data_IF_413737201935
#
_entry.id   IF_413737201935
#
_cell.length_a   1.000
_cell.length_b   1.000
_cell.length_c   1.000
_cell.angle_alpha   90.00
_cell.angle_beta   90.00
_cell.angle_gamma   90.00
#
_symmetry.space_group_name_H-M   'P 1'
#
loop_
_entity.id
_entity.type
_entity.pdbx_description
1 polymer ?
#
# COMPACT_ATOMS: atom_id res chain seq x y z
N UNK A 1 -3.54 -3.40 -12.12
CA UNK A 1 -2.15 -3.17 -11.72
C UNK A 1 -1.88 -2.97 -10.24
N UNK A 2 -2.51 -2.62 -9.34
CA UNK A 2 -2.43 -3.17 -7.87
C UNK A 2 -2.71 -4.19 -6.98
N UNK A 3 -3.15 -5.20 -7.93
CA UNK A 3 -3.50 -6.64 -6.97
C UNK A 3 -1.88 -7.93 -6.97
N UNK A 4 -1.09 -6.98 -7.91
CA UNK A 4 0.43 -7.84 -7.69
C UNK A 4 0.84 -7.56 -6.46
N UNK A 5 0.94 -6.49 -6.10
CA UNK A 5 1.63 -6.07 -4.75
C UNK A 5 0.74 -6.25 -3.22
N UNK A 6 -0.55 -6.98 -3.51
CA UNK A 6 -1.42 -7.07 -2.31
C UNK A 6 -1.36 -8.56 -1.84
N UNK A 7 -0.68 -9.21 -2.90
CA UNK A 7 -1.04 -10.54 -2.63
C UNK A 7 -0.48 -11.25 -1.62
N UNK A 8 -0.59 -11.54 -0.45
CA UNK A 8 -0.18 -12.18 0.44
C UNK A 8 -0.03 -13.76 -0.03
N UNK A 9 -0.89 -14.30 -0.67
CA UNK A 9 -0.99 -15.40 -1.53
C UNK A 9 0.08 -15.81 -2.38
N UNK A 10 0.39 -16.75 -2.08
CA UNK A 10 1.41 -17.71 -3.31
C UNK A 10 1.20 -17.26 -4.85
N UNK A 11 1.96 -16.64 -5.24
CA UNK A 11 1.67 -16.26 -6.91
C UNK A 11 1.57 -17.95 -7.49
N UNK A 12 0.32 -17.98 -7.47
CA UNK A 12 -0.60 -19.28 -8.06
C UNK A 12 -1.82 -18.69 -9.04
N UNK A 13 -1.84 -19.29 -10.20
CA UNK A 13 -2.99 -18.87 -11.38
C UNK A 13 -4.21 -19.38 -10.24
N UNK A 14 -4.65 -19.90 -9.48
CA UNK A 14 -5.94 -20.03 -8.90
C UNK A 14 -6.69 -18.88 -8.08
N UNK A 15 -5.28 -17.87 -7.67
CA UNK A 15 -5.38 -16.77 -6.97
C UNK A 15 -6.03 -15.57 -7.68
N UNK A 16 -5.49 -15.57 -9.45
CA UNK A 16 -6.11 -14.17 -9.64
C UNK A 16 -7.22 -14.02 -9.88
N UNK A 17 -7.65 -12.99 -9.34
CA UNK A 17 -8.86 -12.32 -9.61
C UNK A 17 -9.03 -11.41 -11.00
N UNK A 18 -10.47 -10.86 -11.09
CA UNK A 18 -11.55 -11.57 -10.08
C UNK A 18 -12.21 -13.17 -10.44
N UNK A 19 -12.30 -13.11 -8.65
CA UNK A 19 -12.98 -14.66 -8.69
C UNK A 19 -14.51 -14.61 -9.00
N UNK A 20 -15.02 -15.77 -10.02
CA UNK A 20 -16.03 -16.13 -10.81
C UNK A 20 -16.69 -17.16 -10.36
N UNK A 21 -17.77 -17.60 -9.48
CA UNK A 21 -18.59 -18.44 -9.79
C UNK A 21 -20.46 -18.56 -10.12
N UNK A 22 -21.14 -19.33 -10.97
CA UNK A 22 -21.92 -19.55 -10.81
C UNK A 22 -22.72 -20.12 -9.82
N UNK A 23 -23.68 -19.10 -9.27
CA UNK A 23 -24.42 -19.01 -8.36
C UNK A 23 -25.85 -19.39 -8.40
N UNK A 24 -26.21 -19.70 -6.85
CA UNK A 24 -28.34 -19.58 -7.40
C UNK A 24 -28.87 -19.06 -7.97
N UNK A 25 -28.54 -17.76 -7.95
CA UNK A 25 -28.97 -15.87 -8.09
C UNK A 25 -28.30 -15.76 -9.67
N UNK A 26 -27.38 -16.44 -10.34
CA UNK A 26 -26.73 -16.13 -11.40
C UNK A 26 -25.26 -16.11 -11.30
N UNK A 27 -24.47 -15.73 -12.46
CA UNK A 27 -23.17 -15.76 -12.43
C UNK A 27 -23.11 -14.39 -11.05
N UNK A 28 -21.76 -14.17 -10.52
CA UNK A 28 -20.89 -13.51 -9.41
C UNK A 28 -19.85 -13.79 -9.82
N UNK A 29 -19.12 -12.21 -10.08
CA UNK A 29 -17.86 -11.99 -10.08
C UNK A 29 -17.32 -11.11 -8.91
N UNK A 30 -16.33 -11.48 -8.04
CA UNK A 30 -15.85 -10.55 -6.98
C UNK A 30 -14.04 -10.39 -7.47
N UNK A 31 -13.70 -8.66 -7.07
CA UNK A 31 -12.49 -8.43 -7.39
C UNK A 31 -12.65 -7.82 -5.78
N UNK A 32 -11.44 -7.83 -5.06
CA UNK A 32 -10.91 -7.87 -3.37
C UNK A 32 -9.43 -7.26 -3.34
N UNK A 33 -9.56 -6.02 -2.51
CA UNK A 33 -8.27 -4.94 -2.39
C UNK A 33 -8.38 -4.50 -0.81
N UNK A 34 -7.68 -5.35 -0.45
CA UNK A 34 -7.16 -5.87 1.17
C UNK A 34 -7.03 -7.14 1.81
N UNK A 35 -7.12 -7.46 3.05
CA UNK A 35 -7.00 -8.32 3.47
C UNK A 35 -8.05 -8.96 4.90
N UNK A 36 -8.35 -9.61 5.23
CA UNK A 36 -9.35 -10.04 5.98
C UNK A 36 -8.99 -10.81 7.43
N UNK A 37 -8.65 -10.60 8.67
CA UNK A 37 -8.15 -10.64 9.40
C UNK A 37 -8.53 -11.74 10.48
N UNK A 38 -9.86 -12.33 10.02
CA UNK A 38 -10.56 -13.44 10.37
C UNK A 38 -10.96 -14.63 9.25
N UNK A 39 -9.98 -14.40 8.15
CA UNK A 39 -10.12 -15.15 6.97
C UNK A 39 -9.49 -17.11 7.23
N UNK A 40 -8.65 -16.96 8.13
CA UNK A 40 -8.59 -18.69 8.46
C UNK A 40 -9.99 -19.13 9.54
N UNK A 41 -10.43 -18.09 10.35
CA UNK A 41 -11.30 -18.80 11.29
C UNK A 41 -12.57 -19.34 10.02
N UNK A 42 -13.09 -18.06 9.30
CA UNK A 42 -14.59 -18.60 8.44
C UNK A 42 -13.85 -19.56 7.53
N UNK A 43 -12.45 -19.85 6.97
CA UNK A 43 -12.74 -20.73 6.50
C UNK A 43 -12.61 -22.35 6.75
N UNK A 44 -12.17 -21.97 8.34
CA UNK A 44 -11.78 -23.59 8.68
C UNK A 44 -13.60 -23.70 8.85
N UNK A 45 -14.11 -22.90 9.36
CA UNK A 45 -15.91 -22.91 9.86
C UNK A 45 -16.66 -23.25 7.88
N UNK A 46 -16.33 -23.04 7.32
CA UNK A 46 -16.69 -23.62 5.69
C UNK A 46 -16.52 -24.24 5.47
N UNK A 47 -15.33 -24.80 5.70
CA UNK A 47 -15.01 -26.26 5.23
C UNK A 47 -15.60 -27.48 6.11
N UNK A 48 -15.44 -27.33 7.63
CA UNK A 48 -16.09 -27.92 8.39
C UNK A 48 -17.68 -28.47 7.52
N UNK A 49 -18.46 -27.30 7.80
CA UNK A 49 -19.71 -27.40 6.98
C UNK A 49 -19.65 -27.43 5.21
N UNK A 50 -18.71 -28.00 4.70
CA UNK A 50 -18.83 -28.75 3.71
C UNK A 50 -18.39 -27.67 2.30
N UNK A 51 -17.89 -26.75 2.78
CA UNK A 51 -17.57 -25.64 1.15
C UNK A 51 -16.17 -26.18 1.23
N UNK A 52 -16.04 -26.73 0.33
CA UNK A 52 -14.91 -27.21 -1.16
C UNK A 52 -13.98 -25.58 -1.87
N UNK A 53 -13.28 -25.37 -0.95
CA UNK A 53 -11.86 -24.58 -1.57
C UNK A 53 -10.65 -24.79 -2.53
N UNK A 54 -10.90 -23.72 -3.53
CA UNK A 54 -10.04 -24.12 -4.32
C UNK A 54 -8.95 -23.46 -4.72
N UNK A 55 -8.64 -22.24 -3.99
CA UNK A 55 -7.67 -21.40 -3.91
C UNK A 55 -6.84 -21.08 -2.38
N UNK A 56 -5.68 -20.18 -2.13
CA UNK A 56 -5.75 -19.79 -0.92
C UNK A 56 -5.58 -18.61 -0.39
N UNK A 57 -6.80 -18.21 -1.12
CA UNK A 57 -6.88 -16.82 -1.03
C UNK A 57 -7.91 -16.20 -0.12
N UNK A 58 -8.15 -14.99 0.82
CA UNK A 58 -9.01 -14.77 1.55
C UNK A 58 -10.38 -14.07 0.77
N UNK A 59 -10.13 -14.41 0.30
CA UNK A 59 -11.56 -13.35 -0.72
C UNK A 59 -12.31 -14.68 -1.42
N UNK A 60 -11.71 -16.10 -1.24
CA UNK A 60 -12.77 -17.06 -1.67
C UNK A 60 -13.46 -16.93 -0.34
N UNK A 61 -13.13 -16.87 0.35
CA UNK A 61 -14.23 -17.05 1.74
C UNK A 61 -15.33 -16.26 1.75
N UNK A 62 -15.35 -14.83 1.18
CA UNK A 62 -16.74 -13.88 1.13
C UNK A 62 -17.40 -14.49 0.11
N UNK A 63 -16.51 -14.78 -1.31
CA UNK A 63 -17.17 -16.08 -2.75
C UNK A 63 -18.30 -16.91 -1.65
N UNK A 64 -17.76 -17.95 -0.51
CA UNK A 64 -18.56 -18.71 -0.19
C UNK A 64 -19.70 -18.03 1.07
N UNK A 65 -19.11 -17.06 1.65
CA UNK A 65 -20.18 -16.49 2.25
C UNK A 65 -21.30 -16.06 1.54
N UNK A 66 -21.36 -15.26 0.48
CA UNK A 66 -22.35 -14.57 -0.74
C UNK A 66 -22.62 -15.86 -0.74
N UNK A 67 -22.37 -16.93 -1.35
CA UNK A 67 -23.23 -18.57 -1.72
C UNK A 67 -24.38 -18.86 -0.90
N UNK A 68 -23.78 -18.89 0.27
CA UNK A 68 -24.37 -19.30 1.60
C UNK A 68 -25.53 -18.41 1.91
N UNK A 69 -25.91 -17.23 1.95
CA UNK A 69 -26.78 -15.92 2.39
C UNK A 69 -28.27 -16.74 1.17
N UNK A 70 -29.57 -16.65 2.29
CA UNK A 70 -30.69 -17.11 1.56
C UNK A 70 -31.15 -15.32 1.25
N UNK A 71 -30.42 -14.46 1.73
CA UNK A 71 -31.36 -13.22 0.88
C UNK A 71 -31.46 -13.02 -0.98
N UNK A 72 -32.41 -12.23 -1.15
CA UNK A 72 -33.67 -12.53 -2.30
C UNK A 72 -32.30 -12.33 -3.57
N UNK A 73 -31.41 -10.92 -3.29
CA UNK A 73 -30.16 -10.88 -4.51
C UNK A 73 -28.74 -10.66 -3.98
N UNK A 74 -28.21 -10.81 -5.05
CA UNK A 74 -26.51 -10.60 -4.79
C UNK A 74 -26.63 -9.20 -3.86
N UNK A 75 -27.08 -8.22 -4.01
CA UNK A 75 -26.59 -7.17 -2.75
C UNK A 75 -26.68 -6.94 -1.75
N UNK A 76 -27.91 -8.23 -1.15
CA UNK A 76 -28.59 -7.89 0.12
C UNK A 76 -27.51 -9.10 0.40
N UNK A 77 -27.37 -10.32 -0.21
CA UNK A 77 -26.61 -11.76 0.09
C UNK A 77 -25.03 -10.77 0.63
N UNK A 78 -24.60 -10.02 -0.74
CA UNK A 78 -23.38 -9.43 -0.09
C UNK A 78 -23.56 -8.99 1.60
N UNK A 79 -24.51 -8.03 1.56
CA UNK A 79 -24.03 -7.52 2.82
C UNK A 79 -24.13 -8.56 4.33
N UNK A 80 -24.99 -9.68 3.89
CA UNK A 80 -24.89 -10.40 4.63
C UNK A 80 -23.44 -11.17 5.09
N UNK A 81 -22.66 -10.98 3.82
CA UNK A 81 -21.03 -11.80 4.27
C UNK A 81 -20.23 -10.43 4.86
N UNK A 82 -20.29 -9.84 4.10
CA UNK A 82 -19.77 -7.98 4.70
C UNK A 82 -20.13 -7.64 6.48
N UNK A 83 -20.71 -8.86 6.80
CA UNK A 83 -21.55 -8.78 8.52
C UNK A 83 -20.33 -9.80 9.32
N UNK A 84 -19.14 -10.82 8.34
CA UNK A 84 -19.26 -11.63 9.31
C UNK A 84 -17.62 -11.72 9.08
N UNK A 85 -17.23 -10.81 8.22
CA UNK A 85 -15.80 -10.50 7.85
C UNK A 85 -15.31 -9.34 8.53
N UNK A 86 -14.05 -9.70 8.81
CA UNK A 86 -13.26 -8.23 9.34
C UNK A 86 -11.98 -8.46 8.17
N UNK A 87 -11.56 -7.32 8.98
CA UNK A 87 -10.43 -6.55 8.07
C UNK A 87 -10.40 -5.35 7.17
N UNK A 88 -9.07 -5.13 6.62
CA UNK A 88 -9.42 -3.85 5.54
C UNK A 88 -9.35 -4.66 4.02
N UNK A 89 -10.90 -3.99 3.30
CA UNK A 89 -11.18 -4.07 1.93
C UNK A 89 -12.06 -3.09 1.33
N UNK A 90 -11.70 -3.29 0.18
CA UNK A 90 -12.30 -2.35 -1.20
C UNK A 90 -13.12 -3.58 -1.92
N UNK A 91 -13.81 -3.84 -2.25
CA UNK A 91 -14.20 -4.68 -3.28
C UNK A 91 -15.22 -4.18 -4.03
N UNK A 92 -15.25 -5.36 -5.74
CA UNK A 92 -15.78 -4.47 -6.83
C UNK A 92 -16.42 -5.74 -6.86
N UNK A 93 -17.77 -6.30 -7.40
CA UNK A 93 -18.47 -7.56 -7.95
C UNK A 93 -19.30 -6.84 -8.71
N UNK A 94 -19.84 -7.92 -9.95
CA UNK A 94 -20.79 -7.67 -10.83
C UNK A 94 -21.57 -9.25 -11.04
N UNK A 95 -22.91 -8.84 -10.86
CA UNK A 95 -23.74 -9.74 -10.58
C UNK A 95 -24.68 -9.27 -12.37
N UNK A 96 -25.97 -10.36 -11.91
CA UNK A 96 -27.47 -9.70 -12.82
C UNK A 96 -27.91 -8.33 -12.24
N UNK A 97 -27.61 -7.66 -11.06
CA UNK A 97 -28.17 -6.94 -10.08
C UNK A 97 -27.33 -5.52 -10.62
N UNK A 98 -26.51 -6.16 -10.89
CA UNK A 98 -25.85 -4.65 -11.56
C UNK A 98 -23.83 -4.80 -10.92
N UNK A 99 -23.54 -3.40 -11.32
CA UNK A 99 -21.84 -3.71 -10.33
C UNK A 99 -22.09 -2.76 -8.79
N UNK A 100 -21.54 -3.47 -8.08
CA UNK A 100 -21.35 -3.29 -6.35
C UNK A 100 -19.95 -2.68 -5.80
N UNK A 101 -19.76 -1.57 -5.22
CA UNK A 101 -18.52 -1.23 -4.73
C UNK A 101 -18.73 -0.94 -3.47
N UNK A 102 -17.96 -1.41 -2.71
CA UNK A 102 -17.84 -1.78 -1.33
C UNK A 102 -16.66 -0.82 -0.60
N UNK A 103 -16.78 -0.55 0.49
CA UNK A 103 -15.60 -0.38 1.28
C UNK A 103 -15.68 -0.23 2.61
N UNK A 104 -14.65 -1.08 3.88
CA UNK A 104 -14.79 -1.48 5.02
C UNK A 104 -15.01 -0.01 5.67
N UNK A 105 -15.39 -0.61 7.23
CA UNK A 105 -16.23 0.68 8.08
C UNK A 105 -15.07 1.71 8.49
N UNK A 106 -13.95 1.02 8.32
CA UNK A 106 -12.75 2.06 8.34
C UNK A 106 -12.22 3.23 7.25
N UNK A 107 -12.52 2.89 6.14
CA UNK A 107 -12.04 3.22 4.56
C UNK A 107 -10.46 3.11 4.81
N UNK A 108 -10.08 1.36 4.98
CA UNK A 108 -8.79 1.69 5.33
C UNK A 108 -8.21 1.62 3.68
N UNK A 109 -8.48 0.94 2.93
CA UNK A 109 -8.21 0.88 0.97
C UNK A 109 -9.21 1.75 0.82
N UNK A 110 -8.36 2.68 -0.52
CA UNK A 110 -9.40 3.81 -1.32
C UNK A 110 -9.83 2.49 -2.01
N UNK A 111 -11.45 3.55 -2.65
CA UNK A 111 -11.91 3.26 -3.71
C UNK A 111 -12.99 4.43 -3.69
N UNK A 112 -12.82 4.91 -5.56
CA UNK A 112 -13.14 5.84 -6.16
C UNK A 112 -14.18 5.30 -6.99
N UNK A 113 -15.26 6.35 -7.05
CA UNK A 113 -16.36 6.27 -8.27
C UNK A 113 -16.22 7.59 -9.07
N UNK A 114 -16.33 6.82 -10.39
CA UNK A 114 -16.08 7.93 -11.54
C UNK A 114 -17.26 7.64 -12.43
N UNK A 115 -17.77 8.68 -13.72
CA UNK A 115 -18.62 8.10 -14.82
C UNK A 115 -17.91 7.91 -15.85
N UNK A 116 -18.10 7.95 -17.12
CA UNK A 116 -17.60 7.75 -18.25
C UNK A 116 -18.75 7.54 -19.09
N UNK A 117 -19.00 8.44 -20.39
CA UNK A 117 -20.77 8.71 -20.96
C UNK A 117 -21.20 8.58 -20.09
N UNK A 118 -22.37 7.73 -20.03
CA UNK A 118 -23.37 7.34 -19.67
C UNK A 118 -22.99 6.25 -18.57
N UNK A 119 -22.27 5.60 -18.43
CA UNK A 119 -21.85 4.69 -17.52
C UNK A 119 -20.98 5.24 -16.17
N UNK A 120 -20.80 4.54 -15.55
CA UNK A 120 -19.88 4.81 -14.49
C UNK A 120 -18.65 3.74 -13.92
N UNK A 121 -17.79 3.99 -13.58
CA UNK A 121 -16.49 3.09 -12.82
C UNK A 121 -16.13 3.23 -11.66
N UNK A 122 -16.02 2.14 -11.14
CA UNK A 122 -15.10 2.11 -9.60
C UNK A 122 -13.41 1.62 -10.22
N UNK A 123 -13.18 2.12 -9.05
CA UNK A 123 -11.33 1.66 -9.04
C UNK A 123 -10.72 2.35 -7.99
N UNK A 124 -9.64 1.77 -7.73
CA UNK A 124 -8.87 2.02 -6.66
C UNK A 124 -8.28 3.47 -6.30
N UNK A 125 -8.05 4.28 -7.61
CA UNK A 125 -7.34 5.30 -7.66
C UNK A 125 -7.34 6.08 -8.87
N UNK A 126 -8.08 7.41 -8.65
CA UNK A 126 -8.07 8.75 -9.48
C UNK A 126 -7.32 8.11 -11.26
N UNK A 127 -5.90 7.68 -10.98
CA UNK A 127 -5.27 7.74 -12.15
C UNK A 127 -5.64 6.64 -12.80
N UNK A 128 -6.33 5.47 -12.60
CA UNK A 128 -7.34 4.88 -13.48
C UNK A 128 -8.18 5.24 -14.40
N UNK A 129 -9.14 6.42 -13.52
CA UNK A 129 -9.98 7.00 -14.27
C UNK A 129 -9.32 7.76 -15.47
N UNK A 130 -8.31 8.93 -15.17
CA UNK A 130 -7.60 9.57 -16.09
C UNK A 130 -7.07 8.24 -17.40
N UNK A 131 -6.85 7.21 -17.16
CA UNK A 131 -6.03 6.99 -18.04
C UNK A 131 -7.04 6.16 -19.19
N UNK A 132 -8.73 6.06 -18.86
CA UNK A 132 -9.81 5.66 -19.44
C UNK A 132 -10.67 6.90 -19.88
N UNK A 133 -10.10 7.67 -19.73
CA UNK A 133 -10.94 9.24 -19.94
C UNK A 133 -12.37 9.39 -19.18
N UNK A 134 -12.24 8.60 -17.73
CA UNK A 134 -13.71 8.65 -16.88
C UNK A 134 -12.88 10.53 -15.98
N UNK A 135 -14.35 10.18 -15.66
CA UNK A 135 -14.67 11.42 -14.67
C UNK A 135 -14.26 11.24 -13.35
N UNK A 136 -13.78 11.48 -12.50
CA UNK A 136 -13.77 11.24 -10.77
C UNK A 136 -14.95 12.01 -10.59
N UNK A 137 -15.84 11.18 -9.37
CA UNK A 137 -16.92 11.35 -9.04
C UNK A 137 -16.79 11.95 -7.46
N UNK A 138 -16.61 11.37 -6.80
CA UNK A 138 -15.74 11.17 -5.42
C UNK A 138 -15.20 9.82 -4.59
N UNK A 139 -14.44 9.99 -3.87
CA UNK A 139 -14.32 8.85 -2.71
C UNK A 139 -15.96 7.85 -2.29
N UNK A 140 -15.80 6.53 -2.20
CA UNK A 140 -16.92 5.84 -1.11
C UNK A 140 -16.39 6.12 0.27
N UNK A 141 -16.95 6.55 0.81
CA UNK A 141 -16.94 6.65 2.39
C UNK A 141 -16.98 5.42 3.11
N UNK A 142 -16.59 5.01 4.19
CA UNK A 142 -15.72 3.99 5.18
C UNK A 142 -17.62 3.76 4.79
N UNK A 143 -17.75 2.06 5.23
CA UNK A 143 -18.42 1.63 5.66
C UNK A 143 -19.90 1.57 4.50
N UNK A 144 -19.49 2.65 3.20
CA UNK A 144 -20.48 2.76 2.04
C UNK A 144 -20.30 1.62 0.72
N UNK A 145 -21.54 1.05 0.22
CA UNK A 145 -22.24 0.43 -0.20
C UNK A 145 -22.69 1.20 -1.76
N UNK A 146 -22.15 1.23 -2.88
CA UNK A 146 -22.64 1.71 -3.71
C UNK A 146 -23.14 0.74 -5.01
N UNK A 147 -24.76 0.44 -5.40
CA UNK A 147 -25.08 -0.81 -6.15
C UNK A 147 -25.43 0.58 -7.65
N UNK A 148 -24.60 -0.03 -8.73
CA UNK A 148 -24.71 0.84 -10.00
C UNK A 148 -25.51 -0.83 -10.82
N UNK A 149 -26.59 -0.24 -11.34
CA UNK A 149 -27.62 -0.78 -12.60
C UNK A 149 -28.32 0.24 -13.64
N UNK A 150 -29.48 -0.35 -14.24
CA UNK A 150 -30.27 0.36 -15.06
C UNK A 150 -30.79 1.46 -14.37
N UNK A 151 -30.71 1.82 -13.22
CA UNK A 151 -31.95 2.70 -12.82
C UNK A 151 -31.34 3.81 -12.03
N UNK A 152 -29.67 3.15 -11.99
CA UNK A 152 -28.45 4.80 -11.92
C UNK A 152 -27.93 4.02 -10.86
N UNK A 153 -27.38 4.83 -9.92
CA UNK A 153 -26.27 4.72 -8.65
C UNK A 153 -27.05 5.01 -7.69
N UNK A 154 -27.18 3.51 -6.57
CA UNK A 154 -27.92 3.51 -5.24
C UNK A 154 -27.18 3.73 -4.32
N UNK A 155 -26.73 4.60 -3.23
CA UNK A 155 -25.86 4.33 -2.24
C UNK A 155 -26.47 4.21 -0.84
N UNK A 156 -25.70 3.00 -0.06
CA UNK A 156 -26.51 2.51 1.21
C UNK A 156 -25.09 2.34 2.11
N UNK A 157 -25.69 2.57 3.54
CA UNK A 157 -24.84 2.01 4.73
C UNK A 157 -25.13 1.22 5.14
N UNK A 158 -24.46 -0.33 4.68
CA UNK A 158 -25.38 -1.03 5.32
C UNK A 158 -24.19 -1.84 6.58
N UNK A 159 -23.30 -0.98 6.74
CA UNK A 159 -22.68 -0.81 8.10
C UNK A 159 -22.56 0.32 8.78
N UNK A 160 -22.04 -0.55 10.67
CA UNK A 160 -22.05 0.59 11.10
C UNK A 160 -20.93 1.68 10.86
N UNK A 161 -20.93 2.90 10.25
CA UNK A 161 -19.31 3.69 10.04
C UNK A 161 -18.53 3.79 11.50
N UNK A 162 -17.30 3.15 11.33
CA UNK A 162 -16.59 3.67 12.59
C UNK A 162 -15.40 4.71 12.43
N UNK A 163 -14.53 5.21 12.95
CA UNK A 163 -13.75 6.16 13.15
C UNK A 163 -12.52 5.97 12.10
N UNK A 164 -12.67 6.76 10.60
CA UNK A 164 -11.55 6.46 9.50
C UNK A 164 -10.65 6.06 9.99
N UNK A 165 -9.87 5.25 9.27
CA UNK A 165 -8.47 4.82 9.33
C UNK A 165 -7.67 4.48 7.88
N UNK A 166 -7.82 5.53 7.06
CA UNK A 166 -7.22 5.32 5.82
C UNK A 166 -5.78 5.12 6.27
N UNK A 167 -5.03 4.02 5.17
CA UNK A 167 -3.58 3.71 5.09
C UNK A 167 -2.89 4.48 4.82
N UNK A 168 -1.92 4.91 5.82
CA UNK A 168 -0.86 6.11 5.69
C UNK A 168 0.06 5.52 4.30
N UNK A 169 0.37 4.70 4.53
CA UNK A 169 1.42 4.02 3.18
C UNK A 169 0.96 4.38 1.84
N UNK A 170 -0.36 4.57 2.16
CA UNK A 170 -0.65 4.95 0.46
C UNK A 170 -0.14 6.15 0.19
N UNK A 171 -0.34 7.14 0.88
CA UNK A 171 0.74 8.52 0.66
C UNK A 171 2.39 8.51 0.27
N UNK A 172 2.73 7.21 1.21
CA UNK A 172 4.21 7.20 1.07
C UNK A 172 4.77 6.37 0.06
N UNK A 173 4.01 5.62 -0.45
CA UNK A 173 4.70 4.39 -1.38
C UNK A 173 3.34 3.71 -2.39
N UNK A 174 2.11 3.34 -2.09
CA UNK A 174 1.43 2.37 -2.83
C UNK A 174 0.62 3.01 -3.83
N UNK A 175 -0.04 3.99 -3.40
CA UNK A 175 -0.67 4.98 -4.49
C UNK A 175 0.35 5.58 -5.24
N UNK A 176 -0.31 5.72 -6.79
CA UNK A 176 0.50 6.64 -7.66
C UNK A 176 0.88 7.97 -7.65
N UNK A 177 1.86 9.28 -7.84
CA UNK A 177 1.53 10.51 -7.09
C UNK A 177 1.19 10.76 -7.78
N UNK A 178 0.47 10.79 -9.36
CA UNK A 178 -0.62 10.96 -9.91
C UNK A 178 -1.65 10.82 -9.98
N UNK A 179 -2.48 10.31 -8.54
CA UNK A 179 -3.57 10.29 -7.72
C UNK A 179 -4.23 11.37 -6.85
N UNK A 180 -5.39 11.28 -7.06
CA UNK A 180 -6.08 12.18 -5.98
C UNK A 180 -6.63 10.92 -4.94
N UNK A 181 -6.69 10.74 -3.46
CA UNK A 181 -7.06 10.09 -2.90
C UNK A 181 -7.51 11.20 -1.40
N UNK A 182 -8.68 10.48 -0.84
CA UNK A 182 -9.05 11.52 0.55
C UNK A 182 -9.02 12.45 0.01
N UNK A 183 -9.41 13.43 -1.18
CA UNK A 183 -9.15 14.69 -1.59
C UNK A 183 -7.82 15.45 -1.46
N UNK A 184 -6.83 14.52 -1.78
CA UNK A 184 -5.36 14.99 -1.36
C UNK A 184 -4.76 14.18 -2.43
N UNK A 185 -3.81 15.71 -2.89
CA UNK A 185 -2.84 15.13 -4.34
C UNK A 185 -1.62 14.31 -3.52
N UNK A 186 -2.11 13.19 -3.81
CA UNK A 186 -0.76 12.14 -3.73
C UNK A 186 0.77 12.92 -4.04
N UNK A 187 1.30 13.43 -5.06
CA UNK A 187 2.65 13.69 -5.14
C UNK A 187 2.77 15.24 -4.32
N UNK A 188 1.78 16.05 -4.02
CA UNK A 188 1.68 17.01 -2.87
C UNK A 188 2.74 16.41 -1.87
N UNK A 189 1.19 15.56 -1.09
CA UNK A 189 2.09 14.63 -0.06
C UNK A 189 3.49 14.34 0.56
N UNK A 190 3.55 13.60 -0.73
CA UNK A 190 5.07 13.22 -0.84
C UNK A 190 6.11 14.56 -0.98
N UNK A 191 6.25 15.52 -1.32
CA UNK A 191 6.22 16.63 -1.36
C UNK A 191 6.58 17.12 -0.24
N UNK A 192 5.73 17.12 0.73
CA UNK A 192 5.37 18.02 1.89
C UNK A 192 6.14 16.57 2.72
N UNK A 193 6.27 15.13 2.67
CA UNK A 193 6.59 14.47 3.29
C UNK A 193 8.51 14.84 3.51
N UNK A 194 8.87 14.98 1.93
CA UNK A 194 10.11 15.41 2.14
C UNK A 194 10.52 17.00 2.47
N UNK A 195 9.60 17.63 2.06
CA UNK A 195 10.42 19.16 3.26
C UNK A 195 10.15 18.77 4.66
N UNK A 196 8.92 18.22 5.22
CA UNK A 196 8.94 18.20 6.58
C UNK A 196 10.57 17.05 7.38
N UNK A 197 11.00 15.98 6.45
CA UNK A 197 12.21 15.28 6.38
C UNK A 197 13.59 15.95 6.54
N UNK A 198 13.45 17.47 5.50
CA UNK A 198 14.55 17.89 5.63
C UNK A 198 14.68 18.59 6.65
N UNK A 199 13.17 19.24 7.33
CA UNK A 199 13.54 20.00 8.59
C UNK A 199 13.59 19.25 9.87
N UNK A 200 13.43 18.04 10.06
CA UNK A 200 13.97 17.41 10.94
C UNK A 200 15.13 16.92 10.91
N UNK A 201 15.93 16.59 10.34
CA UNK A 201 17.10 15.94 9.21
C UNK A 201 17.79 16.48 8.39
N UNK A 202 18.31 17.70 7.93
CA UNK A 202 18.54 18.42 8.05
C UNK A 202 20.58 17.87 8.43
N UNK A 203 21.15 18.31 6.83
CA UNK A 203 22.40 17.70 6.62
C UNK A 203 23.33 18.15 5.88
N UNK A 204 24.10 18.66 5.62
CA UNK A 204 25.16 19.71 4.79
C UNK A 204 25.92 18.25 3.50
N UNK A 205 25.15 18.69 2.46
CA UNK A 205 25.95 17.93 1.37
C UNK A 205 25.49 18.92 0.08
N UNK A 206 26.58 18.08 -1.23
CA UNK A 206 26.64 18.68 -2.19
C UNK A 206 25.05 18.85 -3.18
N UNK A 207 24.66 17.56 -3.05
CA UNK A 207 23.30 17.27 -3.58
C UNK A 207 22.25 16.65 -2.84
N UNK A 208 20.91 16.26 -3.58
CA UNK A 208 19.94 15.04 -2.81
C UNK A 208 19.93 14.35 -4.21
N UNK A 209 19.56 13.23 -4.35
CA UNK A 209 19.39 11.88 -4.95
C UNK A 209 18.26 11.42 -5.04
N UNK A 210 17.02 11.03 -5.42
CA UNK A 210 16.34 10.39 -5.61
C UNK A 210 16.79 8.81 -5.54
N UNK A 211 16.15 7.79 -5.02
CA UNK A 211 15.93 6.94 -4.92
C UNK A 211 14.59 6.29 -6.35
N UNK A 212 14.44 6.04 -7.59
CA UNK A 212 13.55 6.42 -8.31
C UNK A 212 13.01 4.72 -8.37
N UNK A 213 11.53 4.82 -8.56
CA UNK A 213 10.74 6.14 -8.79
C UNK A 213 10.35 6.72 -7.42
N UNK A 214 9.80 5.80 -6.48
CA UNK A 214 8.87 6.04 -5.66
C UNK A 214 9.83 7.12 -4.56
N UNK A 215 10.82 7.53 -4.24
CA UNK A 215 11.68 8.25 -3.75
C UNK A 215 11.51 9.88 -4.52
N UNK A 216 11.38 10.09 -5.53
CA UNK A 216 11.58 11.47 -6.46
C UNK A 216 10.72 12.58 -6.27
N UNK A 217 9.15 12.52 -5.27
CA UNK A 217 8.80 13.38 -4.82
C UNK A 217 9.48 13.91 -3.69
N UNK A 218 9.97 13.15 -2.62
CA UNK A 218 10.45 12.73 -1.12
C UNK A 218 11.46 13.99 -1.39
N UNK A 219 12.50 13.58 -2.48
CA UNK A 219 13.82 13.71 -2.63
C UNK A 219 13.83 15.39 -3.37
N UNK A 220 12.74 15.51 -3.76
CA UNK A 220 12.49 17.26 -4.68
C UNK A 220 11.74 18.09 -3.68
N UNK A 221 11.19 17.60 -2.89
CA UNK A 221 10.61 18.51 -1.19
C UNK A 221 11.57 18.50 -0.53
N UNK A 222 12.37 17.36 -0.26
CA UNK A 222 13.88 17.58 0.80
C UNK A 222 14.66 18.76 0.14
N UNK A 223 15.43 18.92 -0.86
CA UNK A 223 15.77 19.61 -1.81
C UNK A 223 15.67 21.19 -1.47
N UNK A 224 14.15 21.06 -2.25
CA UNK A 224 13.80 22.48 -2.30
C UNK A 224 13.46 23.08 -0.40
N UNK A 225 13.55 22.66 0.63
CA UNK A 225 13.39 22.58 1.90
C UNK A 225 14.99 23.03 2.78
N UNK A 226 15.93 22.52 2.00
CA UNK A 226 16.91 21.73 2.29
C UNK A 226 17.60 23.20 1.51
N UNK A 227 17.49 24.14 0.52
CA UNK A 227 17.83 24.65 -0.68
C UNK A 227 19.47 24.04 -1.18
N UNK A 228 19.11 22.89 -1.22
CA UNK A 228 20.09 21.75 -1.99
C UNK A 228 20.00 21.39 -3.48
N UNK A 229 20.41 21.51 -4.36
CA UNK A 229 20.45 20.76 -5.70
C UNK A 229 19.68 19.17 -5.56
N UNK A 230 18.79 19.19 -6.20
CA UNK A 230 18.34 18.14 -6.60
C UNK A 230 19.02 17.63 -7.92
N UNK A 231 19.32 16.20 -7.73
CA UNK A 231 20.22 15.66 -8.67
C UNK A 231 19.68 14.31 -9.32
N UNK A 232 19.39 13.65 -10.88
CA UNK A 232 19.35 12.09 -10.86
C UNK A 232 20.52 11.63 -10.66
N UNK A 233 21.36 11.37 -9.75
CA UNK A 233 22.02 10.23 -9.39
C UNK A 233 22.19 8.67 -9.84
N UNK A 234 21.08 8.36 -10.15
CA UNK A 234 20.79 7.33 -9.64
C UNK A 234 19.65 7.03 -11.21
N UNK A 235 19.46 6.68 -12.33
CA UNK A 235 18.71 6.58 -13.14
C UNK A 235 18.32 4.61 -13.56
N UNK A 236 17.19 4.84 -14.05
CA UNK A 236 16.28 3.96 -13.63
C UNK A 236 16.49 3.13 -15.44
N UNK A 237 16.32 2.05 -15.53
CA UNK A 237 16.83 1.44 -16.32
C UNK A 237 14.79 0.93 -16.90
N UNK A 238 14.34 1.81 -17.64
CA UNK A 238 13.16 1.01 -18.26
C UNK A 238 12.61 0.52 -18.90
N UNK A 239 14.04 -0.66 -19.42
CA UNK A 239 13.77 -1.78 -20.12
C UNK A 239 13.01 -3.24 -19.18
N UNK A 240 13.77 -2.79 -17.97
CA UNK A 240 13.79 -3.80 -16.79
C UNK A 240 12.71 -3.62 -15.81
N UNK A 241 11.54 -4.79 -15.83
CA UNK A 241 10.43 -4.80 -15.28
C UNK A 241 10.58 -4.79 -13.70
N UNK A 242 9.21 -4.55 -13.07
CA UNK A 242 9.51 -5.23 -11.28
C UNK A 242 10.15 -6.46 -11.06
N UNK A 243 11.20 -6.13 -10.15
CA UNK A 243 11.94 -7.59 -9.87
C UNK A 243 11.38 -7.66 -8.86
N UNK A 244 10.55 -7.39 -7.77
CA UNK A 244 9.62 -8.00 -6.59
C UNK A 244 9.28 -9.16 -6.93
N UNK A 245 8.61 -9.73 -8.09
CA UNK A 245 7.81 -10.76 -8.11
C UNK A 245 8.59 -12.21 -8.57
N UNK A 246 9.96 -11.90 -8.52
CA UNK A 246 11.20 -12.83 -8.65
C UNK A 246 11.57 -13.77 -7.77
N UNK A 247 11.39 -15.57 -7.62
CA UNK A 247 10.94 -16.70 -6.49
C UNK A 247 12.25 -16.27 -5.57
N UNK A 248 13.33 -16.10 -6.47
CA UNK A 248 14.86 -16.54 -6.10
C UNK A 248 15.30 -15.30 -5.35
N UNK A 249 16.05 -15.76 -4.32
CA UNK A 249 17.02 -14.05 -3.83
C UNK A 249 18.28 -14.02 -4.82
N UNK A 250 18.64 -14.71 -5.06
CA UNK A 250 19.87 -14.37 -6.17
C UNK A 250 19.49 -13.50 -8.05
N UNK A 251 17.41 -13.84 -8.18
CA UNK A 251 17.52 -13.42 -8.73
C UNK A 251 16.86 -12.37 -8.68
N UNK A 252 16.55 -11.44 -7.66
CA UNK A 252 16.31 -10.18 -6.92
C UNK A 252 17.70 -9.44 -6.98
N UNK A 253 18.63 -10.16 -6.55
CA UNK A 253 20.01 -9.30 -6.14
C UNK A 253 20.62 -9.24 -7.96
N UNK A 254 20.21 -9.91 -8.77
CA UNK A 254 20.08 -9.57 -10.29
C UNK A 254 19.77 -8.45 -11.14
N UNK A 255 18.08 -8.60 -10.84
CA UNK A 255 17.35 -7.83 -10.92
C UNK A 255 17.22 -6.42 -10.04
N UNK A 256 17.71 -5.97 -9.28
CA UNK A 256 18.34 -4.70 -8.55
C UNK A 256 19.72 -3.95 -9.40
N UNK A 257 20.35 -5.12 -9.67
CA UNK A 257 21.64 -4.42 -10.54
C UNK A 257 21.15 -4.00 -11.90
N UNK A 258 20.16 -4.93 -12.79
CA UNK A 258 19.68 -4.32 -13.86
C UNK A 258 18.70 -3.48 -13.78
N UNK A 259 18.05 -2.52 -13.17
CA UNK A 259 17.22 -1.75 -12.67
C UNK A 259 17.61 -0.53 -12.49
N UNK A 260 18.95 -0.50 -12.19
CA UNK A 260 19.23 1.07 -11.50
C UNK A 260 20.76 0.75 -11.66
N UNK A 261 21.32 2.31 -12.37
CA UNK A 261 22.51 2.59 -12.28
C UNK A 261 23.04 4.04 -11.77
N UNK A 262 24.12 3.93 -11.01
CA UNK A 262 24.43 5.50 -10.61
C UNK A 262 25.08 5.88 -11.86
N UNK A 263 24.68 7.51 -11.88
CA UNK A 263 25.55 8.37 -12.91
C UNK A 263 26.65 9.04 -12.45
N UNK A 264 27.47 8.31 -12.61
CA UNK A 264 29.27 8.58 -12.15
C UNK A 264 29.51 10.02 -12.37
N UNK A 265 29.39 10.46 -13.47
CA UNK A 265 29.57 11.66 -13.68
C UNK A 265 28.83 12.75 -12.51
N UNK A 266 28.04 12.91 -12.48
CA UNK A 266 27.31 13.74 -11.17
C UNK A 266 27.86 12.87 -9.82
N UNK A 267 27.97 11.63 -9.25
CA UNK A 267 28.30 11.74 -8.19
C UNK A 267 29.93 11.91 -7.61
N UNK A 268 30.48 11.82 -8.35
CA UNK A 268 31.99 10.88 -8.09
C UNK A 268 32.29 12.56 -7.44
N UNK A 269 33.16 12.02 -6.36
CA UNK A 269 33.56 12.68 -5.51
C UNK A 269 33.18 14.02 -5.01
N UNK A 270 31.22 13.64 -4.53
CA UNK A 270 30.36 14.27 -4.06
C UNK A 270 30.18 13.66 -2.77
N UNK A 271 29.32 15.09 -1.58
CA UNK A 271 28.63 14.03 -0.59
C UNK A 271 27.28 14.09 -1.12
N UNK A 272 26.27 13.20 -1.37
CA UNK A 272 25.62 13.09 -1.37
C UNK A 272 24.18 12.63 -0.53
N UNK A 273 23.02 13.20 -0.21
CA UNK A 273 22.04 12.33 0.14
C UNK A 273 21.04 11.86 -0.74
N UNK A 274 20.64 10.59 -0.44
CA UNK A 274 19.71 9.54 -1.09
C UNK A 274 18.48 9.63 0.15
N UNK A 275 17.33 9.78 -0.76
CA UNK A 275 16.01 10.10 -0.39
C UNK A 275 14.99 8.67 -1.08
N UNK A 276 14.71 7.98 -0.13
CA UNK A 276 13.87 6.74 -0.41
C UNK A 276 12.61 6.77 0.48
N UNK A 277 11.64 6.42 -0.26
CA UNK A 277 10.34 6.18 0.83
C UNK A 277 10.18 5.40 1.75
N UNK A 278 10.85 3.91 2.03
CA UNK A 278 10.80 3.32 3.16
C UNK A 278 12.35 2.44 3.08
N UNK A 279 12.38 1.92 4.14
CA UNK A 279 14.17 0.50 4.85
C UNK A 279 12.85 -0.50 5.05
N UNK A 280 12.33 -1.68 4.62
CA UNK A 280 11.78 -2.50 4.98
C UNK A 280 13.11 -4.02 5.50
N UNK A 281 13.75 -4.54 4.42
CA UNK A 281 14.75 -6.17 4.91
C UNK A 281 15.98 -4.91 4.38
N UNK A 282 15.90 -3.73 4.38
CA UNK A 282 17.74 -3.31 3.91
C UNK A 282 18.57 -3.88 3.22
N UNK A 283 18.12 -4.33 2.22
CA UNK A 283 19.07 -5.76 1.04
C UNK A 283 19.43 -4.45 -0.27
N UNK A 284 17.80 -3.58 -0.59
CA UNK A 284 17.70 -2.48 -1.68
C UNK A 284 18.57 -1.52 -1.36
N UNK A 285 18.38 -1.25 -0.21
CA UNK A 285 19.27 0.05 0.43
C UNK A 285 20.59 -0.40 0.45
N UNK A 286 20.98 -1.28 0.90
CA UNK A 286 22.46 -1.61 0.68
C UNK A 286 23.26 -1.78 -0.42
N UNK A 287 22.06 -2.48 -1.03
CA UNK A 287 23.17 -2.30 -3.12
C UNK A 287 22.93 -1.24 -3.27
N UNK A 288 22.02 -0.31 -3.28
CA UNK A 288 22.04 1.51 -3.87
C UNK A 288 23.07 2.07 -3.10
N UNK A 289 23.29 2.34 -1.80
CA UNK A 289 24.58 2.34 -1.07
C UNK A 289 26.09 1.94 -1.70
N UNK A 290 26.19 0.56 -1.97
CA UNK A 290 27.23 0.26 -2.27
C UNK A 290 27.65 0.98 -3.69
N UNK A 291 26.40 0.88 -4.73
CA UNK A 291 26.48 1.40 -6.27
C UNK A 291 26.99 2.92 -6.19
N UNK A 292 26.59 3.66 -5.32
CA UNK A 292 26.90 4.71 -5.35
C UNK A 292 28.25 5.22 -4.45
N UNK A 293 28.78 4.12 -3.88
CA UNK A 293 30.49 4.37 -2.99
C UNK A 293 30.99 3.88 -4.54
N UNK A 294 30.64 2.85 -5.31
CA UNK A 294 31.39 2.35 -6.29
C UNK A 294 31.72 2.79 -7.34
N UNK A 295 30.47 4.32 -7.47
CA UNK A 295 30.86 5.68 -8.69
C UNK A 295 31.52 6.53 -8.33
N UNK A 296 31.65 6.46 -6.63
CA UNK A 296 32.67 7.25 -6.34
C UNK A 296 32.31 8.80 -5.57
N UNK A 297 31.21 7.75 -5.40
CA UNK A 297 30.57 9.28 -4.14
C UNK A 297 31.41 9.26 -2.46
N UNK A 298 31.66 9.96 -2.61
CA UNK A 298 32.53 10.21 -1.09
C UNK A 298 31.90 10.31 0.04
N UNK A 299 30.92 10.75 0.33
CA UNK A 299 29.95 10.50 1.29
C UNK A 299 28.61 9.89 0.54
N UNK A 300 28.16 9.11 1.32
CA UNK A 300 26.59 8.64 1.25
C UNK A 300 25.75 9.07 2.68
N UNK A 301 25.01 9.66 2.66
CA UNK A 301 23.86 9.87 3.44
C UNK A 301 22.33 9.49 3.20
N UNK A 302 21.91 8.90 4.17
CA UNK A 302 20.05 8.34 3.73
C UNK A 302 19.18 9.01 4.39
N UNK A 303 18.43 9.51 3.93
CA UNK A 303 16.64 9.78 4.42
C UNK A 303 15.83 8.95 4.12
N UNK A 304 15.11 9.09 4.73
CA UNK A 304 13.72 8.25 4.76
C UNK A 304 12.69 8.80 4.86
N UNK A 305 11.83 8.89 3.94
CA UNK A 305 9.93 9.38 3.67
C UNK A 305 8.82 8.38 4.38
N UNK A 306 9.47 7.36 5.31
CA UNK A 306 8.19 7.33 6.32
C UNK A 306 9.57 6.91 7.67
N UNK A 307 8.63 6.97 9.15
CA UNK A 307 9.09 5.74 10.15
C UNK A 307 9.33 4.87 9.79
N UNK A 308 10.12 3.95 11.10
CA UNK A 308 10.81 3.08 10.89
C UNK A 308 9.80 1.85 10.61
N UNK A 309 9.81 1.18 9.72
CA UNK A 309 8.43 0.18 9.61
C UNK A 309 9.12 -1.22 10.63
N UNK A 310 8.29 -1.23 11.80
CA UNK A 310 8.37 -2.19 12.83
C UNK A 310 7.84 -3.68 12.67
N UNK A 311 6.89 -3.35 12.23
CA UNK A 311 5.46 -4.14 12.70
C UNK A 311 4.94 -4.47 11.07
N UNK A 312 4.50 -6.07 10.82
CA UNK A 312 3.64 -6.53 9.61
C UNK A 312 2.93 -5.52 9.19
N UNK A 313 2.28 -5.85 8.36
CA UNK A 313 0.98 -4.77 7.74
C UNK A 313 -0.19 -6.27 7.83
N UNK A 314 -1.57 -6.39 8.19
CA UNK A 314 -2.42 -7.45 7.97
C UNK A 314 -3.40 -6.90 7.29
N UNK A 315 -3.31 -5.93 7.05
CA UNK A 315 -4.37 -4.70 5.90
C UNK A 315 -4.58 -4.85 4.50
N UNK A 316 -3.57 -5.73 4.08
CA UNK A 316 -3.53 -5.85 2.27
C UNK A 316 -1.84 -5.38 2.05
N UNK A 317 -1.36 -4.83 2.96
CA UNK A 317 0.62 -4.74 2.12
C UNK A 317 0.97 -5.71 2.28
N UNK A 318 1.55 -6.51 1.48
CA UNK A 318 2.50 -7.44 1.37
C UNK A 318 3.95 -6.68 2.50
N UNK A 319 3.56 -6.94 3.90
CA UNK A 319 5.10 -6.89 4.35
C UNK A 319 5.85 -8.62 4.99
N UNK A 320 6.92 -8.65 5.39
CA UNK A 320 8.00 -10.12 5.91
C UNK A 320 7.47 -9.66 7.42
N UNK A 321 7.37 -10.71 7.61
CA UNK A 321 7.47 -11.49 9.33
C UNK A 321 8.38 -10.19 10.17
N UNK A 322 7.94 -9.98 11.05
CA UNK A 322 8.63 -9.01 12.27
C UNK A 322 9.91 -9.58 12.60
N UNK A 323 10.67 -10.40 12.24
CA UNK A 323 12.09 -10.96 12.15
C UNK A 323 12.62 -10.58 10.97
N UNK A 324 12.35 -10.36 9.70
CA UNK A 324 12.84 -9.88 8.84
C UNK A 324 12.42 -8.26 8.48
N UNK A 325 11.80 -7.34 9.38
CA UNK A 325 11.94 -6.07 9.41
C UNK A 325 12.93 -5.50 9.68
N UNK A 326 14.21 -4.83 9.14
CA UNK A 326 15.27 -4.67 10.01
C UNK A 326 15.46 -3.75 11.29
N UNK A 327 14.37 -2.56 10.82
CA UNK A 327 14.13 -1.95 11.96
C UNK A 327 13.27 -2.48 13.32
N UNK A 328 12.58 -3.65 13.18
CA UNK A 328 12.44 -4.34 14.53
C UNK A 328 13.26 -5.12 15.09
N UNK A 329 14.05 -5.16 14.62
CA UNK A 329 15.61 -5.94 15.00
C UNK A 329 16.92 -5.35 15.66
N UNK A 330 16.99 -3.56 14.64
CA UNK A 330 18.24 -2.91 14.98
C UNK A 330 17.91 -1.42 15.53
N UNK A 331 18.78 -0.82 15.59
CA UNK A 331 18.32 0.83 16.22
C UNK A 331 18.91 1.78 15.15
N UNK A 332 18.45 3.03 14.55
CA UNK A 332 18.93 3.42 13.49
C UNK A 332 20.20 3.29 13.39
N UNK A 333 21.20 3.54 14.17
CA UNK A 333 22.90 3.66 14.03
C UNK A 333 23.20 2.07 13.67
N UNK A 334 22.78 1.12 14.03
CA UNK A 334 23.38 -0.34 13.77
C UNK A 334 22.40 -0.45 11.46
N UNK A 335 21.29 0.35 11.51
CA UNK A 335 20.89 0.47 10.10
C UNK A 335 22.05 0.97 9.39
N UNK A 336 22.19 2.08 9.71
CA UNK A 336 23.17 2.65 8.88
C UNK A 336 24.55 2.08 8.93
N UNK A 337 25.10 1.16 9.77
CA UNK A 337 26.38 0.40 9.85
C UNK A 337 26.12 -0.41 8.57
N UNK A 338 24.90 -1.20 8.92
CA UNK A 338 24.53 -2.61 8.11
C UNK A 338 24.08 -2.07 6.64
N UNK A 339 24.01 -1.12 6.55
CA UNK A 339 23.66 -0.87 4.85
C UNK A 339 24.49 0.09 4.37
N UNK A 340 25.89 0.25 5.36
CA UNK A 340 27.27 1.12 4.83
C UNK A 340 26.85 2.73 4.37
N UNK A 341 26.31 3.40 5.28
CA UNK A 341 25.60 5.03 4.86
C UNK A 341 26.53 5.70 6.01
N UNK A 342 27.12 6.90 5.78
CA UNK A 342 27.82 7.77 6.74
C UNK A 342 26.73 8.46 7.85
N UNK A 343 25.86 8.50 7.40
CA UNK A 343 24.23 8.70 8.44
C UNK A 343 23.10 8.16 7.62
N UNK A 344 22.12 8.06 8.76
CA UNK A 344 20.75 6.99 8.36
C UNK A 344 19.55 8.09 9.14
N UNK A 345 18.75 8.77 8.54
CA UNK A 345 17.32 9.57 9.23
C UNK A 345 16.02 9.03 8.71
N UNK A 346 15.28 8.98 9.43
CA UNK A 346 13.47 8.27 9.17
C UNK A 346 13.17 9.58 10.04
N UNK A 347 11.67 10.19 8.61
CA UNK A 347 10.62 10.98 9.11
C UNK A 347 10.19 10.77 10.98
N UNK A 348 9.80 11.64 11.78
CA UNK A 348 9.06 11.03 12.98
C UNK A 348 7.73 11.14 12.63
N UNK A 349 7.25 9.83 13.54
CA UNK A 349 5.83 9.90 13.44
C UNK A 349 4.98 11.31 13.15
N UNK A 350 5.47 12.16 13.89
CA UNK A 350 4.59 14.09 14.25
C UNK A 350 5.23 14.11 12.93
N UNK A 351 6.33 14.30 12.75
CA UNK A 351 6.64 14.72 11.45
C UNK A 351 5.77 14.13 9.73
N UNK A 352 5.88 13.09 9.95
CA UNK A 352 4.65 12.27 8.98
C UNK A 352 3.44 13.14 8.96
N UNK A 353 2.77 13.29 10.20
CA UNK A 353 1.29 13.77 10.31
C UNK A 353 1.13 15.02 9.85
N UNK A 354 2.30 16.07 10.27
CA UNK A 354 2.27 17.53 10.23
C UNK A 354 2.44 17.06 8.29
N UNK A 355 3.35 16.84 7.76
CA UNK A 355 3.26 16.90 6.01
C UNK A 355 2.49 16.33 6.09
N UNK A 356 1.01 15.90 5.86
CA UNK A 356 -0.42 15.29 5.70
C UNK A 356 -1.13 16.21 6.47
N UNK A 357 -0.95 17.80 6.73
CA UNK A 357 -1.57 18.47 6.95
C UNK A 357 -2.21 18.43 8.64
N UNK A 358 -1.33 17.69 9.72
CA UNK A 358 -1.88 17.64 10.96
C UNK A 358 -0.72 18.31 11.72
N UNK A 359 -1.12 19.71 11.72
CA UNK A 359 -0.01 20.89 12.26
C UNK A 359 0.62 20.18 13.43
N UNK A 360 -0.30 19.42 14.48
CA UNK A 360 0.18 18.98 16.00
C UNK A 360 1.14 17.80 15.80
N UNK A 361 0.91 17.24 14.60
CA UNK A 361 1.80 15.70 14.42
C UNK A 361 0.55 14.36 15.20
N UNK A 362 1.07 13.70 15.59
CA UNK A 362 -0.20 12.16 15.51
C UNK A 362 -0.66 12.47 16.83
N UNK A 363 -2.30 12.16 16.75
CA UNK A 363 -3.10 12.70 17.92
C UNK A 363 -3.38 10.48 18.13
N UNK A 364 -2.02 10.26 19.55
CA UNK A 364 -2.30 9.04 19.93
C UNK A 364 -3.87 8.67 20.11
N UNK A 365 -3.93 9.42 21.16
CA UNK A 365 -5.46 7.83 20.99
C UNK A 365 -6.73 7.90 20.60
N UNK A 366 -6.60 9.32 19.17
CA UNK A 366 -7.31 9.26 18.08
C UNK A 366 -6.55 9.70 16.55
N UNK A 367 -5.82 8.61 16.17
CA UNK A 367 -5.16 8.64 15.21
C UNK A 367 -6.04 8.77 13.92
N UNK A 368 -5.23 9.78 12.98
CA UNK A 368 -6.58 9.62 11.99
C UNK A 368 -6.06 8.73 10.70
N UNK A 369 -4.89 7.75 10.60
CA UNK A 369 -4.55 7.27 9.81
C UNK A 369 -4.32 5.70 10.57
N UNK A 370 -4.40 4.37 9.52
CA UNK A 370 -3.68 3.47 10.36
C UNK A 370 -2.18 3.82 9.59
N UNK A 371 -1.22 3.46 10.78
CA UNK A 371 -0.19 3.47 10.65
C UNK A 371 0.72 2.28 11.75
N UNK A 372 0.07 1.55 11.61
CA UNK A 372 0.09 0.12 12.49
C UNK A 372 1.47 -0.82 12.20
N UNK A 373 2.15 -0.48 10.57
CA UNK A 373 3.52 -0.85 9.87
C UNK A 373 4.57 -0.36 10.99
N UNK A 374 4.24 0.85 11.75
CA UNK A 374 5.24 1.87 12.39
C UNK A 374 4.78 1.82 13.80
N UNK A 375 3.55 2.20 14.24
CA UNK A 375 3.28 2.14 15.45
C UNK A 375 3.08 0.83 16.28
N UNK A 376 2.45 0.07 15.62
CA UNK A 376 2.37 -1.24 16.08
C UNK A 376 0.58 -1.56 16.56
N UNK A 377 -0.06 -0.21 16.63
CA UNK A 377 -1.54 0.26 16.81
C UNK A 377 -2.07 -0.21 15.84
N UNK A 378 -2.95 -1.40 15.77
CA UNK A 378 -3.88 -2.14 14.86
C UNK A 378 -5.59 -1.62 15.16
N UNK A 379 -5.70 -0.73 13.67
CA UNK A 379 -7.23 -0.44 14.56
C UNK A 379 -8.59 -1.44 14.32
N UNK A 380 -7.85 -2.70 14.00
CA UNK A 380 -9.24 -3.36 13.49
C UNK A 380 -8.36 -4.74 14.51
N UNK A 381 -9.28 -5.56 15.11
CA UNK A 381 -8.68 -6.85 15.84
C UNK A 381 -8.08 -7.98 15.09
N UNK A 382 -6.88 -8.90 15.70
CA UNK A 382 -5.98 -9.58 14.72
C UNK A 382 -6.71 -11.09 15.01
N UNK A 383 -7.73 -11.67 14.34
CA UNK A 383 -7.77 -12.71 14.92
C UNK A 383 -7.29 -14.01 14.86
N UNK A 384 -6.70 -13.89 13.19
CA UNK A 384 -5.54 -14.75 12.73
C UNK A 384 -4.65 -14.55 13.21
N UNK A 385 -4.04 -13.60 13.58
CA UNK A 385 -2.68 -13.16 14.33
C UNK A 385 -2.04 -14.51 14.84
N UNK A 386 -2.77 -15.41 15.41
CA UNK A 386 -2.21 -16.30 16.53
C UNK A 386 -2.25 -17.46 15.98
N UNK A 387 -3.35 -17.28 14.89
CA UNK A 387 -2.98 -19.06 14.20
C UNK A 387 -2.16 -19.08 13.17
N UNK A 388 -1.65 -18.14 12.67
CA UNK A 388 -0.08 -18.12 11.32
C UNK A 388 1.07 -19.06 12.30
N UNK A 389 0.89 -18.42 14.05
CA UNK A 389 1.57 -19.24 14.57
C UNK A 389 1.55 -20.46 14.45
N UNK A 390 0.63 -21.31 14.03
CA UNK A 390 0.38 -23.05 14.07
C UNK A 390 0.80 -23.48 12.96
N UNK A 391 0.37 -22.94 12.19
CA UNK A 391 0.71 -23.32 10.33
C UNK A 391 2.01 -22.79 10.01
N UNK A 392 3.08 -23.37 10.71
CA UNK A 392 4.27 -23.40 9.69
C UNK A 392 5.14 -24.96 10.04
#
# INVERSE_FOLDING_TARGET
MGSEMCIRDRPETRNIQPFFSELAFGGFALGHNGNLTNAARLRQSLVETGSLMQTTTDTEVILHLVARSHQENAALRLVDALKQIEGAWSLVTLSSDGLIGCRDPRGVRPLVLGSIGDGYVLASETCALDIIGAEYIRDLEPGEMVLINDEGIHSSMPLAPHASRFCVFEYIYFARPDSQIEGRDVYAMRKNIGRELARETHINADMVVPVPDSGVPAALGYAVEAGLSFELGIIRNHYVGRTFIQPTDSGRQTGVKMKHNANMATVKGKSIILVDDSIVRGTTSRQIVSMMRNAGASEVHMRIASPPTTHPCFYGVDTPDRDKLIAANMDTDSIAKEIGVDSLAFISMDGLYRALGYGEGRNAPKPQFCDACFSGEYPIAMEDASARAVVK
#
